data_IF_716523381616
#
_entry.id   IF_716523381616
#
_cell.length_a   1.000
_cell.length_b   1.000
_cell.length_c   1.000
_cell.angle_alpha   90.00
_cell.angle_beta   90.00
_cell.angle_gamma   90.00
#
_symmetry.space_group_name_H-M   'P 1'
#
loop_
_entity.id
_entity.type
_entity.pdbx_description
1 polymer ?
#
# COMPACT_ATOMS: atom_id res chain seq x y z
N UNK A 1 11.51 12.38 17.63
CA UNK A 1 12.00 11.65 19.05
C UNK A 1 10.64 12.41 20.21
N UNK A 2 10.17 13.70 19.71
CA UNK A 2 9.09 14.09 20.96
C UNK A 2 8.30 13.00 20.98
N UNK A 3 7.31 12.64 19.43
CA UNK A 3 6.61 11.11 20.28
C UNK A 3 6.77 9.97 20.57
N UNK A 4 7.73 9.29 20.20
CA UNK A 4 8.52 8.11 20.77
C UNK A 4 8.75 8.36 22.34
N UNK A 5 8.98 9.57 22.99
CA UNK A 5 9.24 9.86 24.05
C UNK A 5 7.58 9.81 25.14
N UNK A 6 7.18 10.69 24.51
CA UNK A 6 5.21 10.65 25.09
C UNK A 6 5.24 9.31 24.80
N UNK A 7 5.11 8.27 24.07
CA UNK A 7 4.48 7.20 24.18
C UNK A 7 5.32 5.97 24.83
N UNK A 8 6.07 6.36 25.55
CA UNK A 8 7.28 5.44 26.20
C UNK A 8 6.48 5.75 27.93
N UNK A 9 5.97 7.27 28.38
CA UNK A 9 5.48 7.70 29.44
C UNK A 9 4.43 7.79 29.40
N UNK A 10 2.72 7.15 28.47
CA UNK A 10 1.97 7.23 28.25
C UNK A 10 1.57 5.31 28.96
N UNK A 11 2.60 4.46 28.38
CA UNK A 11 2.71 3.07 28.61
C UNK A 11 3.01 2.66 29.66
N UNK A 12 4.04 3.66 30.67
CA UNK A 12 4.47 3.08 32.06
C UNK A 12 3.92 3.92 32.95
N UNK A 13 2.85 4.93 32.66
CA UNK A 13 1.43 5.42 33.59
C UNK A 13 0.99 4.32 33.24
N UNK A 14 0.09 3.39 32.07
CA UNK A 14 -0.88 2.89 31.77
C UNK A 14 -0.04 1.36 33.28
N UNK A 15 1.08 0.83 32.85
CA UNK A 15 1.49 -0.21 33.18
C UNK A 15 1.58 0.08 34.64
N UNK A 16 1.63 0.80 35.42
CA UNK A 16 1.34 1.32 36.61
C UNK A 16 0.15 1.31 36.99
N UNK A 17 -0.62 1.79 36.29
CA UNK A 17 -2.17 1.96 37.13
C UNK A 17 -2.59 0.35 36.87
N UNK A 18 -2.19 -0.30 35.49
CA UNK A 18 -2.74 -1.94 36.35
C UNK A 18 -1.87 -2.56 37.20
N UNK A 19 -0.67 -2.40 37.38
CA UNK A 19 -0.68 -3.03 38.61
C UNK A 19 -0.99 -2.70 40.26
N UNK A 20 -1.40 -2.03 39.88
CA UNK A 20 -2.41 -1.90 41.40
C UNK A 20 -3.84 -2.39 41.67
N UNK A 21 -4.22 -3.51 40.34
CA UNK A 21 -5.15 -4.15 40.58
C UNK A 21 -5.38 -5.34 40.66
N UNK A 22 -6.15 -6.07 41.48
CA UNK A 22 -5.95 -7.00 42.74
C UNK A 22 -6.27 -8.26 41.15
N UNK A 23 -5.61 -9.36 41.78
CA UNK A 23 -6.03 -10.70 40.65
C UNK A 23 -7.28 -10.87 41.16
N UNK A 24 -7.73 -11.56 40.97
CA UNK A 24 -9.35 -12.12 41.06
C UNK A 24 -8.79 -13.60 41.70
N UNK A 25 -9.36 -14.04 42.43
CA UNK A 25 -9.57 -15.75 42.77
C UNK A 25 -10.25 -16.53 41.97
N UNK A 26 -10.25 -17.75 41.73
CA UNK A 26 -11.43 -18.77 41.15
C UNK A 26 -12.82 -18.90 41.52
N UNK A 27 -13.21 -18.82 42.91
CA UNK A 27 -14.47 -18.27 43.10
C UNK A 27 -15.00 -17.09 42.91
N UNK A 28 -13.93 -15.85 42.72
CA UNK A 28 -14.98 -14.79 42.43
C UNK A 28 -15.07 -14.60 40.86
N UNK A 29 -13.86 -15.27 40.16
CA UNK A 29 -14.25 -15.35 38.66
C UNK A 29 -15.40 -16.16 38.41
N UNK A 30 -15.76 -17.08 39.35
CA UNK A 30 -17.06 -17.89 38.98
C UNK A 30 -18.63 -16.98 39.67
N UNK A 31 -18.16 -16.38 40.42
CA UNK A 31 -19.61 -15.82 40.98
C UNK A 31 -19.33 -14.20 39.59
N UNK A 32 -18.69 -13.80 39.09
CA UNK A 32 -18.84 -12.45 38.53
C UNK A 32 -19.40 -13.22 37.11
N UNK A 33 -18.98 -14.12 36.41
CA UNK A 33 -19.48 -15.10 35.31
C UNK A 33 -20.66 -15.18 35.54
N UNK A 34 -21.31 -15.57 36.60
CA UNK A 34 -22.82 -16.11 36.89
C UNK A 34 -23.49 -14.57 36.88
N UNK A 35 -23.36 -13.53 37.16
CA UNK A 35 -23.84 -12.34 36.76
C UNK A 35 -23.72 -11.74 35.30
N UNK A 36 -22.74 -12.14 34.78
CA UNK A 36 -22.21 -11.49 33.23
C UNK A 36 -23.39 -12.28 32.80
N UNK A 37 -23.68 -13.66 32.99
CA UNK A 37 -24.35 -14.62 32.03
C UNK A 37 -26.07 -14.30 32.62
N UNK A 38 -25.83 -13.65 33.77
CA UNK A 38 -27.96 -13.69 33.94
C UNK A 38 -27.94 -12.28 33.13
N UNK A 39 -27.05 -11.30 33.20
CA UNK A 39 -27.35 -9.93 32.60
C UNK A 39 -27.29 -10.16 30.64
N UNK A 40 -26.86 -11.01 30.39
CA UNK A 40 -27.00 -11.40 28.78
C UNK A 40 -28.50 -12.18 28.52
N UNK A 41 -29.21 -12.55 29.15
CA UNK A 41 -30.43 -13.59 29.30
C UNK A 41 -31.14 -12.15 28.55
N UNK A 42 -32.28 -13.12 27.50
CA UNK A 42 -33.27 -12.10 26.84
C UNK A 42 -33.89 -11.45 28.26
N UNK A 43 -34.42 -11.60 29.03
CA UNK A 43 -35.13 -11.73 30.22
C UNK A 43 -34.74 -10.78 31.52
N UNK A 44 -33.36 -10.05 30.80
CA UNK A 44 -32.59 -9.36 32.28
C UNK A 44 -33.45 -8.20 32.41
N UNK A 45 -33.65 -7.48 33.87
CA UNK A 45 -34.13 -6.50 33.90
C UNK A 45 -33.19 -5.50 33.60
N UNK A 46 -33.10 -4.22 34.24
CA UNK A 46 -32.65 -3.11 33.83
C UNK A 46 -31.17 -3.27 35.01
N UNK A 47 -31.67 -3.27 36.24
CA UNK A 47 -30.32 -4.01 37.04
C UNK A 47 -29.66 -4.70 37.24
N UNK A 48 -29.94 -5.88 36.49
CA UNK A 48 -29.24 -7.17 35.76
C UNK A 48 -28.13 -6.61 35.02
N UNK A 49 -28.49 -5.63 33.67
CA UNK A 49 -27.76 -5.00 32.65
C UNK A 49 -26.86 -4.02 33.46
N UNK A 50 -27.07 -3.52 34.72
CA UNK A 50 -25.95 -2.32 35.07
C UNK A 50 -25.00 -3.48 35.96
N UNK A 51 -25.43 -4.58 36.87
CA UNK A 51 -24.53 -5.73 37.57
C UNK A 51 -23.70 -6.58 36.14
N UNK A 52 -24.01 -6.60 35.31
CA UNK A 52 -23.62 -7.42 34.11
C UNK A 52 -22.03 -6.47 33.58
N UNK A 53 -22.22 -5.11 33.51
CA UNK A 53 -21.32 -4.15 32.97
C UNK A 53 -20.71 -3.89 33.89
N UNK A 54 -20.62 -3.81 35.25
CA UNK A 54 -19.90 -3.78 36.71
C UNK A 54 -18.93 -5.03 36.61
N UNK A 55 -20.07 -6.14 36.60
CA UNK A 55 -19.12 -7.24 36.67
C UNK A 55 -18.16 -7.56 35.65
N UNK A 56 -18.66 -7.23 34.33
CA UNK A 56 -17.57 -7.28 33.14
C UNK A 56 -16.17 -6.43 33.49
N UNK A 57 -16.52 -5.64 33.77
CA UNK A 57 -15.28 -4.18 33.84
C UNK A 57 -14.19 -4.93 35.58
N UNK A 58 -14.65 -5.64 36.16
CA UNK A 58 -14.07 -5.99 37.22
C UNK A 58 -13.33 -7.20 36.59
N UNK A 59 -13.88 -7.89 35.76
CA UNK A 59 -13.04 -9.17 35.06
C UNK A 59 -12.75 -8.64 34.31
N UNK A 60 -12.37 -7.87 33.62
CA UNK A 60 -11.73 -7.10 32.14
C UNK A 60 -10.37 -6.70 33.16
N UNK A 61 -10.67 -5.68 34.29
CA UNK A 61 -9.68 -5.08 34.90
C UNK A 61 -8.38 -5.83 35.48
N UNK A 62 -9.16 -6.73 36.06
CA UNK A 62 -8.05 -7.85 37.00
C UNK A 62 -7.29 -8.75 36.20
N UNK A 63 -8.03 -8.64 34.86
CA UNK A 63 -6.68 -9.52 33.41
C UNK A 63 -5.70 -8.66 32.83
N UNK A 64 -6.09 -7.43 32.78
CA UNK A 64 -5.73 -6.43 31.62
C UNK A 64 -3.47 -6.99 31.93
N UNK A 65 -3.27 -7.64 32.67
CA UNK A 65 -2.04 -7.71 33.23
C UNK A 65 -1.53 -9.00 31.74
N UNK A 66 -2.16 -9.87 32.57
CA UNK A 66 -2.34 -10.97 30.79
C UNK A 66 -2.34 -11.05 29.98
N UNK A 67 -3.26 -9.72 29.32
CA UNK A 67 -3.20 -9.22 27.94
C UNK A 67 -1.74 -8.67 27.45
N UNK A 68 -1.01 -7.49 28.12
CA UNK A 68 0.02 -7.10 28.50
C UNK A 68 1.44 -8.16 28.19
N UNK A 69 0.72 -9.19 28.77
CA UNK A 69 1.75 -10.61 28.77
C UNK A 69 2.55 -11.28 26.86
N UNK A 70 0.61 -11.50 26.87
CA UNK A 70 0.61 -11.90 25.70
C UNK A 70 1.08 -10.83 24.57
N UNK A 71 0.87 -9.72 24.37
CA UNK A 71 0.71 -8.76 23.48
C UNK A 71 2.77 -8.47 23.31
N UNK A 72 3.86 -8.35 24.32
CA UNK A 72 4.49 -8.57 24.25
C UNK A 72 5.74 -9.26 23.60
N UNK A 73 4.87 -10.73 23.29
CA UNK A 73 5.46 -11.65 22.41
C UNK A 73 5.33 -11.02 20.56
N UNK A 74 4.52 -10.47 20.48
CA UNK A 74 3.84 -10.07 18.87
C UNK A 74 4.53 -8.49 18.77
N UNK A 75 5.85 -7.83 19.73
CA UNK A 75 6.19 -6.68 19.40
C UNK A 75 7.18 -6.74 18.46
N UNK A 76 7.28 -5.68 17.16
CA UNK A 76 8.02 -5.28 16.63
C UNK A 76 7.62 -5.90 15.02
N UNK A 77 6.30 -6.29 14.63
CA UNK A 77 5.49 -7.00 13.95
C UNK A 77 4.82 -5.52 12.86
N UNK A 78 5.73 -4.33 12.89
CA UNK A 78 4.75 -2.96 12.67
C UNK A 78 4.10 -2.18 13.31
N UNK A 79 3.37 -2.78 14.41
CA UNK A 79 2.60 -2.36 15.05
C UNK A 79 3.20 -1.61 16.52
N UNK A 80 2.70 -0.64 17.38
CA UNK A 80 3.18 -0.27 18.71
C UNK A 80 2.71 -1.32 19.90
N UNK A 81 2.80 -1.56 20.48
CA UNK A 81 2.92 -2.10 21.97
C UNK A 81 1.54 -1.70 22.47
N UNK A 82 1.58 -0.68 22.44
CA UNK A 82 0.37 -0.03 23.17
C UNK A 82 -0.92 -0.41 22.26
N UNK A 83 -0.67 -0.59 20.64
CA UNK A 83 -1.93 -0.45 19.45
C UNK A 83 -2.02 -1.94 19.65
N UNK A 84 -1.06 -2.83 20.00
CA UNK A 84 -1.36 -4.34 20.54
C UNK A 84 -2.09 -4.50 21.79
N UNK A 85 -1.86 -3.58 22.95
CA UNK A 85 -2.55 -4.33 24.17
C UNK A 85 -4.00 -3.84 23.59
N UNK A 86 -4.21 -2.44 23.11
CA UNK A 86 -5.24 -2.06 22.72
C UNK A 86 -6.02 -3.33 22.17
N UNK A 87 -5.60 -3.61 21.54
CA UNK A 87 -6.67 -4.49 20.32
C UNK A 87 -6.34 -5.77 21.20
N UNK A 88 -5.56 -6.13 22.17
CA UNK A 88 -5.78 -7.88 23.06
C UNK A 88 -6.96 -6.90 23.73
N UNK A 89 -6.95 -6.32 24.29
CA UNK A 89 -8.30 -5.73 25.51
C UNK A 89 -9.66 -5.88 24.61
N UNK A 90 -9.57 -5.18 23.80
CA UNK A 90 -11.06 -5.91 22.33
C UNK A 90 -10.87 -7.54 22.33
N UNK A 91 -9.92 -8.36 21.98
CA UNK A 91 -10.22 -9.59 22.63
C UNK A 91 -11.08 -9.97 23.68
N UNK A 92 -10.17 -9.65 24.89
CA UNK A 92 -10.53 -9.97 26.10
C UNK A 92 -12.10 -9.71 26.33
N UNK A 93 -12.13 -8.62 26.00
CA UNK A 93 -14.36 -8.08 26.00
C UNK A 93 -14.63 -8.92 25.42
N UNK A 94 -14.31 -9.76 24.28
CA UNK A 94 -15.22 -10.29 23.31
C UNK A 94 -15.15 -11.64 24.17
N UNK A 95 -13.85 -12.33 24.90
CA UNK A 95 -14.10 -13.23 25.62
C UNK A 95 -14.94 -13.15 26.50
N UNK A 96 -14.95 -12.18 27.47
CA UNK A 96 -15.78 -12.34 28.56
C UNK A 96 -17.42 -12.17 28.14
N UNK A 97 -18.12 -11.99 26.94
CA UNK A 97 -19.10 -12.17 26.84
C UNK A 97 -19.24 -13.75 25.78
N UNK A 98 -18.48 -14.33 25.50
CA UNK A 98 -18.68 -15.60 25.43
C UNK A 98 -18.25 -17.07 26.30
N UNK A 99 -17.88 -16.35 27.53
CA UNK A 99 -17.27 -17.27 28.35
C UNK A 99 -18.50 -17.90 28.99
N UNK A 100 -18.00 -19.79 29.11
CA UNK A 100 -19.04 -20.32 29.93
C UNK A 100 -18.53 -21.17 30.82
N UNK A 101 -19.05 -20.42 32.50
CA UNK A 101 -18.01 -21.03 33.79
C UNK A 101 -18.51 -22.28 33.88
N UNK A 102 -19.78 -23.04 33.01
CA UNK A 102 -20.10 -24.93 33.06
C UNK A 102 -19.06 -25.30 32.88
N UNK A 103 -18.20 -24.83 31.83
CA UNK A 103 -17.00 -25.96 31.24
C UNK A 103 -16.14 -26.30 32.33
N UNK A 104 -15.65 -25.93 33.58
CA UNK A 104 -15.10 -25.81 34.81
C UNK A 104 -13.28 -25.66 34.19
N UNK A 105 -13.05 -24.54 33.61
CA UNK A 105 -11.83 -24.32 33.08
C UNK A 105 -11.93 -22.98 33.59
N UNK A 106 -10.20 -22.26 34.00
CA UNK A 106 -9.86 -20.80 34.13
C UNK A 106 -10.85 -19.84 33.34
N UNK A 107 -10.84 -18.62 33.16
CA UNK A 107 -11.15 -17.76 32.31
C UNK A 107 -10.50 -17.19 31.39
N UNK A 108 -9.15 -17.42 32.14
CA UNK A 108 -8.04 -16.95 30.98
C UNK A 108 -7.49 -17.90 29.89
N UNK A 109 -7.66 -19.62 29.85
CA UNK A 109 -7.58 -20.50 29.20
C UNK A 109 -8.51 -20.35 27.76
N UNK A 110 -9.52 -19.41 27.96
CA UNK A 110 -10.57 -19.24 26.82
C UNK A 110 -10.11 -18.19 26.49
N UNK A 111 -10.08 -17.15 27.46
CA UNK A 111 -9.70 -15.68 26.39
C UNK A 111 -8.14 -15.79 26.00
N UNK A 112 -7.36 -16.26 25.92
CA UNK A 112 -6.07 -16.79 25.50
C UNK A 112 -5.98 -16.52 24.00
N UNK A 113 -7.22 -17.28 23.17
CA UNK A 113 -7.75 -17.59 21.77
C UNK A 113 -8.06 -16.00 21.55
N UNK A 114 -9.17 -15.32 22.02
CA UNK A 114 -9.49 -14.57 21.66
C UNK A 114 -8.37 -13.15 21.68
N UNK A 115 -7.47 -13.13 22.64
CA UNK A 115 -6.57 -12.02 22.82
C UNK A 115 -5.77 -12.05 21.19
N UNK A 116 -5.17 -13.48 21.46
CA UNK A 116 -4.29 -13.63 20.13
C UNK A 116 -4.81 -13.36 18.84
N UNK A 117 -6.11 -14.37 18.80
CA UNK A 117 -6.75 -13.98 17.79
C UNK A 117 -7.29 -12.41 17.10
N UNK A 118 -7.34 -11.35 18.01
CA UNK A 118 -7.68 -10.39 17.71
C UNK A 118 -6.39 -9.23 17.51
N UNK A 119 -5.37 -9.30 18.46
CA UNK A 119 -3.79 -9.31 18.25
C UNK A 119 -3.02 -9.50 16.71
N UNK A 120 -3.56 -11.12 16.35
CA UNK A 120 -3.24 -11.04 14.99
C UNK A 120 -3.65 -10.57 13.86
N UNK A 121 -5.08 -10.04 13.74
CA UNK A 121 -6.31 -9.81 12.83
C UNK A 121 -5.63 -8.31 12.93
N UNK A 122 -5.56 -7.71 14.20
CA UNK A 122 -4.64 -6.15 14.16
C UNK A 122 -3.51 -5.98 13.38
N UNK A 123 -2.98 -7.03 13.35
CA UNK A 123 -1.16 -6.77 12.95
C UNK A 123 -1.49 -7.36 11.29
N UNK A 124 -2.16 -8.04 10.88
CA UNK A 124 -2.74 -8.32 9.26
C UNK A 124 -3.73 -7.03 9.01
N UNK A 125 -4.05 -6.45 9.91
CA UNK A 125 -4.96 -5.07 9.06
C UNK A 125 -3.90 -3.86 9.13
N UNK A 126 -3.23 -3.52 10.63
CA UNK A 126 -2.99 -2.13 10.47
C UNK A 126 -1.41 -2.26 10.34
N UNK A 127 -0.28 -3.36 10.25
CA UNK A 127 0.74 -3.68 10.10
C UNK A 127 1.66 -2.78 8.83
N UNK A 128 1.12 -3.25 7.86
CA UNK A 128 1.35 -2.63 6.61
C UNK A 128 0.78 -1.57 6.02
N UNK A 129 1.75 -0.29 5.75
CA UNK A 129 0.96 0.72 4.85
C UNK A 129 -0.06 0.88 3.86
N UNK A 130 0.06 -0.17 2.94
CA UNK A 130 -1.31 -0.52 2.15
C UNK A 130 -0.86 -1.85 3.21
N UNK A 131 -2.70 -1.75 3.15
CA UNK A 131 -3.17 -3.10 3.46
C UNK A 131 -3.61 -4.25 2.05
N UNK A 132 -3.15 -5.15 2.67
CA UNK A 132 -3.19 -6.68 2.09
C UNK A 132 -4.38 -7.44 3.15
N UNK A 133 -5.31 -8.33 2.24
CA UNK A 133 -6.23 -8.84 2.54
C UNK A 133 -5.51 -10.18 3.26
N UNK A 134 -6.24 -10.43 4.50
CA UNK A 134 -5.85 -11.28 5.68
C UNK A 134 -5.87 -12.91 5.21
N UNK A 135 -6.34 -13.19 4.26
CA UNK A 135 -5.73 -14.64 3.65
C UNK A 135 -4.72 -14.34 2.79
N UNK A 136 -3.96 -13.45 2.29
CA UNK A 136 -2.32 -13.13 1.27
C UNK A 136 -1.16 -13.39 2.56
N UNK A 137 -1.60 -12.70 3.68
CA UNK A 137 -0.77 -12.66 4.90
C UNK A 137 -0.83 -13.57 5.33
N UNK A 138 -1.63 -14.51 5.83
CA UNK A 138 -1.80 -15.83 6.41
C UNK A 138 -0.86 -16.81 6.06
N UNK A 139 -1.10 -17.43 4.34
CA UNK A 139 -0.24 -17.98 3.30
C UNK A 139 1.43 -17.29 3.21
N UNK A 140 1.31 -15.98 3.14
CA UNK A 140 2.84 -15.40 3.29
C UNK A 140 3.89 -15.56 4.93
N UNK A 141 3.21 -16.18 5.76
CA UNK A 141 3.50 -16.39 7.33
C UNK A 141 3.76 -18.14 7.17
N UNK A 142 2.73 -18.98 5.91
CA UNK A 142 3.30 -20.33 6.05
C UNK A 142 4.30 -20.58 4.92
N UNK A 143 4.24 -19.69 4.15
CA UNK A 143 5.64 -19.51 3.03
C UNK A 143 7.28 -18.88 3.96
N UNK A 144 6.68 -18.05 5.14
CA UNK A 144 7.68 -18.15 5.94
C UNK A 144 8.44 -19.45 6.43
N UNK A 145 7.45 -19.53 7.50
CA UNK A 145 7.75 -21.09 8.22
C UNK A 145 8.34 -22.00 7.63
N UNK A 146 7.79 -22.16 6.32
CA UNK A 146 8.10 -23.57 5.23
C UNK A 146 9.34 -22.85 4.94
N UNK A 147 9.89 -21.72 4.55
CA UNK A 147 11.25 -21.30 4.10
C UNK A 147 11.99 -22.16 5.10
N UNK A 148 12.01 -21.28 6.17
CA UNK A 148 12.90 -21.50 7.83
C UNK A 148 13.39 -22.67 7.68
N UNK A 149 11.75 -23.45 7.94
CA UNK A 149 12.38 -25.13 8.05
C UNK A 149 13.07 -26.07 6.69
N UNK A 150 12.71 -25.54 5.67
CA UNK A 150 13.79 -25.69 4.88
C UNK A 150 15.02 -25.97 4.75
N UNK A 151 14.92 -24.01 5.22
CA UNK A 151 16.54 -23.84 5.03
C UNK A 151 17.64 -24.21 5.96
N UNK A 152 16.84 -24.61 7.10
CA UNK A 152 17.14 -25.60 8.20
C UNK A 152 17.29 -26.78 7.86
N UNK A 153 16.68 -27.36 7.51
CA UNK A 153 16.97 -29.25 6.91
C UNK A 153 18.05 -29.08 6.01
N UNK A 154 18.10 -28.39 4.80
CA UNK A 154 19.21 -28.52 3.91
C UNK A 154 20.37 -27.49 4.14
N UNK A 155 20.48 -26.91 5.20
CA UNK A 155 21.13 -25.55 5.36
C UNK A 155 21.89 -24.75 4.23
N UNK A 156 20.63 -24.72 3.07
CA UNK A 156 20.51 -23.74 2.03
C UNK A 156 19.63 -23.34 1.55
N UNK A 157 19.65 -21.84 0.88
CA UNK A 157 18.36 -21.26 0.23
C UNK A 157 17.39 -21.81 -0.29
N UNK A 158 16.18 -22.04 0.38
CA UNK A 158 15.06 -22.94 -0.71
C UNK A 158 14.78 -22.12 -1.97
N UNK A 159 14.35 -23.25 -3.04
CA UNK A 159 14.07 -22.65 -4.21
C UNK A 159 12.47 -22.69 -4.04
N UNK A 160 11.91 -21.70 -4.64
CA UNK A 160 10.66 -21.68 -4.88
C UNK A 160 9.71 -22.47 -5.32
N UNK A 161 10.14 -23.60 -6.29
CA UNK A 161 9.78 -24.73 -6.53
C UNK A 161 9.96 -25.84 -5.55
N UNK A 162 10.32 -25.97 -4.15
CA UNK A 162 10.89 -27.08 -3.26
C UNK A 162 9.52 -26.57 -2.42
N UNK A 163 9.96 -25.24 -2.34
CA UNK A 163 8.12 -24.08 -1.22
C UNK A 163 7.55 -24.62 -1.73
N UNK A 164 6.71 -24.38 -2.77
CA UNK A 164 5.93 -24.38 -3.85
C UNK A 164 5.09 -26.15 -3.65
N UNK A 165 6.03 -27.53 -3.53
CA UNK A 165 5.57 -28.65 -3.68
C UNK A 165 5.71 -28.73 -2.32
N UNK A 166 6.19 -28.29 -1.26
CA UNK A 166 6.16 -28.55 0.11
C UNK A 166 4.74 -28.02 0.70
N UNK A 167 4.20 -27.25 0.13
CA UNK A 167 2.75 -26.24 0.44
C UNK A 167 1.71 -27.07 -0.34
N UNK A 168 2.03 -27.43 -1.43
CA UNK A 168 0.93 -27.76 -2.35
C UNK A 168 0.55 -26.40 -3.43
N UNK A 169 1.35 -25.56 -3.34
CA UNK A 169 0.68 -24.61 -4.08
C UNK A 169 1.46 -23.93 -5.69
N UNK A 170 0.40 -23.45 -6.53
CA UNK A 170 1.33 -23.21 -7.65
C UNK A 170 2.50 -21.93 -7.84
N UNK A 171 3.59 -22.25 -7.86
CA UNK A 171 4.44 -21.09 -8.24
C UNK A 171 3.77 -19.95 -8.81
N UNK A 172 3.33 -19.66 -9.91
CA UNK A 172 2.75 -18.77 -9.80
C UNK A 172 2.24 -18.03 -8.52
N UNK A 173 1.59 -18.50 -7.83
CA UNK A 173 0.69 -17.87 -6.83
C UNK A 173 1.74 -17.52 -5.81
N UNK A 174 2.61 -18.01 -5.63
CA UNK A 174 3.70 -18.12 -4.44
C UNK A 174 4.57 -16.51 -4.91
N UNK A 175 4.56 -16.59 -6.32
CA UNK A 175 5.25 -15.50 -6.91
C UNK A 175 4.52 -13.95 -6.53
N UNK A 176 2.98 -14.42 -6.90
CA UNK A 176 2.07 -13.28 -6.65
C UNK A 176 2.41 -12.73 -5.28
N UNK A 177 2.68 -13.61 -4.68
CA UNK A 177 2.62 -13.26 -2.58
C UNK A 177 3.47 -12.33 -2.29
N UNK A 178 4.67 -12.66 -2.93
CA UNK A 178 5.96 -12.32 -2.88
C UNK A 178 5.80 -11.05 -3.43
N UNK A 179 5.35 -10.40 -4.03
CA UNK A 179 4.67 -9.33 -4.65
C UNK A 179 4.48 -8.21 -3.66
N UNK A 180 3.14 -8.74 -2.70
CA UNK A 180 2.89 -8.28 -1.54
C UNK A 180 3.71 -7.92 -0.33
N UNK A 181 5.06 -9.09 -0.07
CA UNK A 181 6.35 -8.60 0.64
C UNK A 181 7.47 -6.68 1.15
N UNK A 182 6.79 -6.42 -0.21
CA UNK A 182 7.46 -4.70 -0.28
C UNK A 182 7.33 -4.16 1.05
N UNK A 183 8.89 -3.80 1.11
CA UNK A 183 9.09 -3.43 2.74
C UNK A 183 8.85 -1.86 1.75
N UNK A 184 7.91 -0.78 3.03
CA UNK A 184 8.38 0.92 2.23
C UNK A 184 9.24 1.43 3.09
N UNK A 185 9.49 2.32 1.90
CA UNK A 185 11.01 3.06 2.39
C UNK A 185 9.82 4.49 2.69
N UNK A 186 10.66 5.23 3.60
CA UNK A 186 10.18 6.54 3.45
C UNK A 186 10.99 7.07 2.58
N UNK A 187 10.45 8.13 1.60
CA UNK A 187 11.33 9.40 0.60
C UNK A 187 11.64 10.12 1.13
N UNK A 188 11.54 10.71 2.84
CA UNK A 188 12.14 11.43 3.55
C UNK A 188 13.46 11.08 4.47
N UNK A 189 13.69 9.65 4.19
CA UNK A 189 14.74 9.47 4.88
C UNK A 189 16.25 9.91 4.37
N UNK A 190 16.85 10.17 5.10
CA UNK A 190 18.35 10.46 4.61
C UNK A 190 19.26 9.46 3.82
N UNK A 191 19.84 9.37 2.69
CA UNK A 191 20.58 8.72 1.97
C UNK A 191 21.65 8.19 2.38
N UNK A 192 21.83 8.66 2.61
CA UNK A 192 23.81 8.82 3.91
C UNK A 192 23.44 9.47 5.21
N UNK A 193 24.18 9.14 5.95
CA UNK A 193 24.65 9.72 7.66
C UNK A 193 25.52 11.16 7.92
N UNK A 194 25.82 11.47 6.51
CA UNK A 194 26.68 12.57 6.72
C UNK A 194 25.88 13.86 5.98
N UNK A 195 24.76 13.46 5.22
CA UNK A 195 24.27 14.80 4.49
C UNK A 195 22.98 14.98 4.39
N UNK A 196 22.20 15.37 5.40
CA UNK A 196 20.82 15.65 5.37
C UNK A 196 20.12 15.84 3.83
N UNK A 197 21.12 16.61 2.94
CA UNK A 197 20.21 17.33 1.89
C UNK A 197 19.84 16.29 0.75
N UNK A 198 20.83 14.90 0.73
CA UNK A 198 20.27 14.13 0.09
C UNK A 198 18.91 13.20 0.66
N UNK A 199 17.78 13.16 -0.10
CA UNK A 199 16.73 12.77 0.35
C UNK A 199 15.96 12.07 -1.10
N UNK A 200 15.56 10.69 -1.12
CA UNK A 200 14.94 10.21 -2.24
C UNK A 200 14.18 11.10 -2.67
N UNK A 201 13.26 11.73 -2.30
CA UNK A 201 12.44 13.00 -3.02
C UNK A 201 13.26 14.02 -4.05
N UNK A 202 14.26 14.45 -3.52
CA UNK A 202 15.28 15.76 -4.53
C UNK A 202 15.73 14.53 -5.71
N UNK A 203 15.98 13.65 -5.47
CA UNK A 203 16.22 12.40 -6.70
C UNK A 203 15.27 12.60 -7.73
N UNK A 204 14.05 12.26 -7.25
CA UNK A 204 12.88 11.89 -8.12
C UNK A 204 12.44 13.51 -8.79
N UNK A 205 12.83 14.51 -7.87
CA UNK A 205 12.38 15.62 -8.71
C UNK A 205 13.41 16.13 -9.79
N UNK A 206 14.53 15.63 -9.80
CA UNK A 206 15.39 15.79 -10.59
C UNK A 206 15.31 15.50 -12.07
N UNK A 207 14.83 14.24 -11.39
CA UNK A 207 14.31 13.59 -12.95
C UNK A 207 13.03 13.84 -13.92
N UNK A 208 11.91 14.78 -13.12
CA UNK A 208 11.22 15.30 -13.36
C UNK A 208 11.44 16.62 -14.28
N UNK A 209 12.12 17.36 -14.23
CA UNK A 209 13.06 18.25 -14.58
C UNK A 209 14.04 18.46 -15.86
N UNK A 210 14.10 17.21 -16.25
CA UNK A 210 14.79 16.82 -17.41
C UNK A 210 13.97 16.35 -18.57
N UNK A 211 12.71 15.72 -17.75
CA UNK A 211 11.78 15.46 -18.85
C UNK A 211 11.06 17.38 -19.79
N UNK A 212 11.00 17.80 -18.58
CA UNK A 212 10.86 19.31 -19.19
C UNK A 212 11.49 20.21 -20.00
N UNK A 213 12.97 19.56 -19.95
CA UNK A 213 14.13 19.91 -20.69
C UNK A 213 13.46 19.41 -22.50
N UNK A 214 12.97 18.41 -22.51
CA UNK A 214 12.79 17.89 -23.62
C UNK A 214 11.31 18.30 -24.19
N UNK A 215 10.54 18.96 -23.76
CA UNK A 215 9.52 19.47 -24.26
C UNK A 215 9.76 21.19 -24.23
N UNK A 216 10.69 21.48 -23.68
CA UNK A 216 11.21 22.73 -24.18
C UNK A 216 11.93 22.48 -26.17
N UNK A 217 12.88 21.38 -26.01
CA UNK A 217 13.43 21.29 -26.60
C UNK A 217 12.39 20.88 -28.00
N UNK A 218 11.41 20.34 -28.19
CA UNK A 218 10.67 20.30 -29.10
C UNK A 218 9.63 21.57 -29.20
N UNK A 219 9.36 22.72 -28.45
CA UNK A 219 8.46 23.55 -28.78
C UNK A 219 9.72 24.75 -29.39
N UNK A 220 10.42 24.66 -29.28
CA UNK A 220 11.98 25.36 -30.00
C UNK A 220 12.06 24.90 -31.19
N UNK A 221 11.91 23.45 -31.72
CA UNK A 221 12.07 22.87 -32.76
C UNK A 221 11.16 23.44 -33.37
N UNK A 222 9.92 22.92 -33.34
CA UNK A 222 8.27 23.68 -33.42
C UNK A 222 8.57 24.73 -33.98
N UNK A 223 9.01 25.83 -33.27
CA UNK A 223 9.38 27.49 -33.57
C UNK A 223 10.16 27.52 -34.71
N UNK A 224 11.41 26.66 -34.97
CA UNK A 224 12.18 26.81 -36.04
C UNK A 224 11.30 26.20 -36.87
N UNK A 225 10.76 25.34 -37.32
CA UNK A 225 9.96 24.62 -37.89
C UNK A 225 9.09 25.83 -38.55
N UNK A 226 8.08 26.54 -37.86
CA UNK A 226 7.39 27.61 -38.23
C UNK A 226 7.98 28.67 -39.14
N UNK A 227 9.05 28.81 -38.57
CA UNK A 227 9.85 29.86 -38.97
C UNK A 227 10.67 29.45 -40.74
N UNK A 228 11.39 28.08 -40.53
CA UNK A 228 11.71 27.81 -42.14
C UNK A 228 10.04 27.15 -42.95
N UNK A 229 9.07 27.43 -42.56
CA UNK A 229 7.92 26.89 -43.39
C UNK A 229 7.49 28.42 -43.82
N UNK A 230 7.98 29.54 -43.97
CA UNK A 230 7.77 31.10 -44.21
C UNK A 230 8.07 30.91 -45.49
N UNK A 231 9.22 30.20 -45.98
CA UNK A 231 9.35 30.58 -47.29
C UNK A 231 8.43 29.46 -48.52
N UNK A 232 7.69 29.25 -47.75
CA UNK A 232 6.48 28.41 -48.39
C UNK A 232 5.39 29.23 -49.05
N UNK A 233 4.72 28.98 -49.88
CA UNK A 233 2.98 29.82 -50.12
C UNK A 233 1.99 29.43 -49.14
N UNK A 234 1.15 30.45 -48.98
CA UNK A 234 0.13 29.80 -47.88
C UNK A 234 -0.18 28.10 -48.16
N UNK A 235 -0.61 28.28 -49.77
CA UNK A 235 -1.35 27.34 -50.30
C UNK A 235 -0.49 25.57 -49.81
N UNK A 236 0.77 25.72 -50.23
CA UNK A 236 2.14 24.78 -49.84
C UNK A 236 2.45 24.33 -48.79
N UNK A 237 1.94 25.61 -48.02
CA UNK A 237 2.59 25.49 -46.34
C UNK A 237 1.00 24.43 -46.02
N UNK A 238 -0.20 24.95 -45.99
CA UNK A 238 -1.19 24.20 -45.51
C UNK A 238 -1.25 22.61 -45.77
N UNK A 239 -1.00 22.31 -47.05
CA UNK A 239 -1.22 21.13 -47.73
C UNK A 239 0.04 20.04 -46.92
N UNK A 240 1.38 20.78 -46.73
CA UNK A 240 1.90 19.83 -46.00
C UNK A 240 1.70 19.62 -44.46
N UNK A 241 1.26 20.63 -44.23
CA UNK A 241 0.88 20.99 -42.42
C UNK A 241 0.09 19.43 -42.09
N UNK A 242 -1.15 19.63 -43.06
CA UNK A 242 -2.10 18.53 -43.10
C UNK A 242 -1.81 16.89 -43.43
N UNK A 243 -0.68 16.94 -44.52
CA UNK A 243 -0.33 16.00 -45.04
C UNK A 243 0.69 14.74 -43.83
N UNK A 244 1.03 15.55 -43.06
CA UNK A 244 2.16 14.90 -41.84
C UNK A 244 1.35 15.35 -40.29
N UNK A 245 0.43 16.03 -40.26
CA UNK A 245 0.12 16.14 -39.33
C UNK A 245 0.58 17.05 -37.90
N UNK A 246 1.54 18.28 -38.68
CA UNK A 246 1.78 19.39 -37.73
C UNK A 246 0.86 20.11 -37.49
N UNK A 247 1.94 20.68 -36.17
CA UNK A 247 0.86 21.88 -35.31
C UNK A 247 -0.48 21.43 -34.88
N UNK A 248 -0.43 20.30 -34.38
CA UNK A 248 -1.97 20.18 -33.90
C UNK A 248 -3.03 19.67 -34.58
N UNK A 249 -2.75 19.62 -35.99
CA UNK A 249 -3.68 18.91 -37.01
C UNK A 249 -3.76 17.61 -36.98
N UNK A 250 -4.90 16.74 -37.60
CA UNK A 250 -4.88 15.68 -38.01
C UNK A 250 -4.35 15.23 -39.47
N UNK A 251 -3.77 14.45 -39.02
CA UNK A 251 -2.79 13.51 -40.46
C UNK A 251 -4.06 13.52 -41.19
N UNK A 252 -4.42 13.96 -42.76
CA UNK A 252 -5.52 13.88 -43.52
C UNK A 252 -4.83 13.01 -44.94
N UNK A 253 -5.53 12.20 -45.40
CA UNK A 253 -5.24 11.80 -46.41
C UNK A 253 -4.94 12.75 -48.43
N UNK A 254 -4.64 12.34 -49.46
CA UNK A 254 -4.71 13.37 -50.35
C UNK A 254 -6.30 13.80 -50.79
N UNK A 255 -7.17 12.43 -50.39
CA UNK A 255 -8.48 12.41 -50.91
C UNK A 255 -9.29 13.41 -49.58
N UNK A 256 -9.09 13.50 -48.47
CA UNK A 256 -9.62 14.67 -47.53
C UNK A 256 -8.84 15.94 -47.88
N UNK A 257 -8.00 16.26 -47.78
CA UNK A 257 -6.83 17.25 -48.56
C UNK A 257 -7.94 18.08 -49.72
N UNK A 258 -7.85 17.04 -50.81
CA UNK A 258 -8.96 17.91 -52.42
C UNK A 258 -9.88 17.92 -51.73
N UNK A 259 -10.92 17.15 -51.29
CA UNK A 259 -12.26 17.84 -50.55
C UNK A 259 -11.99 19.37 -50.19
N UNK A 260 -11.44 19.31 -49.27
CA UNK A 260 -11.17 20.48 -48.11
C UNK A 260 -10.69 21.83 -49.22
N UNK A 261 -10.16 21.49 -50.18
CA UNK A 261 -9.39 22.20 -51.07
C UNK A 261 -10.47 22.32 -52.49
N UNK A 262 -11.59 21.83 -53.01
CA UNK A 262 -11.87 21.59 -54.03
C UNK A 262 -10.67 21.50 -55.28
N UNK A 263 -9.69 20.38 -54.76
CA UNK A 263 -9.07 20.37 -56.20
C UNK A 263 -9.02 18.77 -56.30
N UNK A 264 -8.58 18.13 -57.27
CA UNK A 264 -8.40 16.56 -57.34
C UNK A 264 -7.26 16.21 -56.47
N UNK A 265 -6.91 14.91 -56.24
CA UNK A 265 -6.48 13.92 -55.58
C UNK A 265 -5.15 14.40 -56.14
N UNK A 266 -5.04 14.36 -57.61
CA UNK A 266 -3.75 14.26 -58.63
C UNK A 266 -2.98 15.51 -58.57
N UNK A 267 -3.84 16.81 -58.53
CA UNK A 267 -3.46 18.11 -57.93
C UNK A 267 -2.89 18.54 -56.33
N UNK A 268 -3.28 17.81 -55.22
CA UNK A 268 -3.04 17.70 -53.79
C UNK A 268 -1.08 17.20 -53.89
N UNK A 269 -1.27 15.96 -55.04
CA UNK A 269 0.12 15.11 -54.78
C UNK A 269 0.66 16.20 -55.51
N UNK A 270 0.74 16.75 -57.01
CA UNK A 270 1.70 17.60 -57.27
C UNK A 270 1.79 18.59 -56.45
N UNK A 271 1.01 19.44 -55.55
CA UNK A 271 1.46 20.18 -54.58
C UNK A 271 2.63 20.12 -53.32
N UNK A 272 2.33 18.47 -53.50
CA UNK A 272 3.62 17.34 -52.03
C UNK A 272 4.88 17.76 -52.92
N UNK A 273 4.57 17.31 -53.90
CA UNK A 273 6.15 17.13 -54.60
C UNK A 273 6.94 18.24 -54.96
N UNK A 274 6.13 18.85 -55.54
CA UNK A 274 6.68 20.37 -55.74
C UNK A 274 7.16 21.15 -54.28
N UNK A 275 6.34 20.89 -53.07
CA UNK A 275 7.14 21.56 -51.48
C UNK A 275 8.31 20.52 -51.33
N UNK A 276 7.98 19.20 -51.47
CA UNK A 276 9.24 18.27 -51.01
C UNK A 276 10.45 18.54 -52.13
N UNK A 277 10.57 19.12 -53.27
CA UNK A 277 11.65 19.24 -53.95
C UNK A 277 11.99 20.19 -53.48
N UNK A 278 11.61 21.60 -53.27
CA UNK A 278 11.62 23.16 -52.41
C UNK A 278 12.49 22.69 -51.21
N UNK A 279 11.88 21.98 -50.23
CA UNK A 279 12.14 21.66 -49.33
C UNK A 279 13.71 20.55 -49.05
N UNK A 280 13.21 19.88 -50.16
CA UNK A 280 15.05 19.15 -50.42
C UNK A 280 16.65 20.25 -50.70
N UNK A 281 16.36 21.14 -51.64
CA UNK A 281 17.04 22.57 -51.79
C UNK A 281 17.76 22.68 -50.64
N UNK A 282 17.05 23.08 -48.89
CA UNK A 282 17.52 23.90 -47.85
C UNK A 282 17.68 22.84 -47.09
N UNK A 283 18.69 22.88 -46.78
CA UNK A 283 19.90 22.06 -46.44
C UNK A 283 19.27 21.94 -44.96
N UNK A 284 18.73 23.11 -44.23
CA UNK A 284 18.44 23.19 -42.52
C UNK A 284 17.13 22.34 -42.68
N UNK A 285 16.25 22.48 -43.05
CA UNK A 285 14.79 21.60 -43.75
C UNK A 285 15.00 20.08 -43.33
N UNK A 286 15.55 20.28 -44.71
CA UNK A 286 15.97 18.48 -44.35
C UNK A 286 16.35 17.84 -43.40
N UNK A 287 17.32 18.18 -42.19
CA UNK A 287 17.56 18.10 -40.86
C UNK A 287 16.55 17.92 -40.23
N UNK A 288 16.06 19.02 -39.78
CA UNK A 288 14.65 19.08 -38.80
C UNK A 288 13.44 18.23 -39.35
N UNK A 289 13.42 18.03 -40.70
CA UNK A 289 12.17 17.32 -40.59
C UNK A 289 12.79 15.32 -40.67
N UNK A 290 14.07 15.36 -40.67
CA UNK A 290 14.72 13.79 -40.47
C UNK A 290 13.73 13.62 -38.77
N UNK A 291 14.42 14.88 -37.91
CA UNK A 291 13.31 14.25 -36.50
C UNK A 291 11.92 14.05 -36.05
N UNK A 292 11.06 14.59 -37.20
CA UNK A 292 9.91 14.38 -37.02
C UNK A 292 9.02 13.15 -37.69
N UNK A 293 10.47 12.10 -38.51
CA UNK A 293 9.93 11.45 -39.62
C UNK A 293 10.84 10.14 -38.59
#
# INVERSE_FOLDING_TARGET
MREKNKNINILNKYLKDIANISILNYKEELFLSKIIKKGISKKATKKDILNKNIAQDKLIQSNLKFVVSIAKKYQNQGLSLLDLINEGNLGLIKATLKFDYKKKFKFISYAVWWIKQCILQAIANYSKCIRAPTNKIVLLNKINKKYYYLEQKYKRYPSIKEIARSLNIKKKSIKNIYKYNYKYISLDAPLNNNNNTSNLYNILYIKKDFSYNKNNKNNLLIVNLKKCLNFLNKREKQVLILCYGLFENPKLNFEEIAKLYNITRERVRQIHIKVLKKIKKNKKIKDILKWFI
#
